data_IF_202372720720
#
_entry.id   IF_202372720720
#
_cell.length_a   1.000
_cell.length_b   1.000
_cell.length_c   1.000
_cell.angle_alpha   90.00
_cell.angle_beta   90.00
_cell.angle_gamma   90.00
#
_symmetry.space_group_name_H-M   'P 1'
#
loop_
_entity.id
_entity.type
_entity.pdbx_description
1 polymer ?
#
# COMPACT_ATOMS: atom_id res chain seq x y z
N UNK A 1 73.67 -29.91 19.76
CA UNK A 1 72.04 -28.48 19.65
C UNK A 1 71.31 -29.01 18.75
N UNK A 2 70.31 -29.57 19.39
CA UNK A 2 68.46 -29.78 18.70
C UNK A 2 67.84 -29.13 18.99
N UNK A 3 67.65 -28.78 17.92
CA UNK A 3 66.29 -27.68 17.61
C UNK A 3 64.77 -28.59 17.39
N UNK A 4 64.24 -29.08 18.09
CA UNK A 4 62.70 -28.93 17.67
C UNK A 4 61.85 -28.33 17.15
N UNK A 5 61.57 -28.99 16.06
CA UNK A 5 60.01 -28.35 15.02
C UNK A 5 58.91 -28.85 15.65
N UNK A 6 58.17 -27.79 16.19
CA UNK A 6 56.80 -27.82 16.64
C UNK A 6 55.79 -28.19 15.45
N UNK A 7 54.89 -28.85 15.42
CA UNK A 7 53.80 -28.83 13.85
C UNK A 7 52.73 -28.23 14.60
N UNK A 8 52.02 -27.46 13.06
CA UNK A 8 50.79 -26.60 13.74
C UNK A 8 49.68 -27.57 13.72
N UNK A 9 48.49 -26.91 14.97
CA UNK A 9 47.26 -27.69 15.42
C UNK A 9 46.23 -26.46 14.67
N UNK A 10 45.98 -28.57 13.87
CA UNK A 10 44.38 -28.01 13.21
C UNK A 10 43.43 -27.56 13.87
N UNK A 11 43.13 -26.51 13.27
CA UNK A 11 41.74 -25.38 13.48
C UNK A 11 40.67 -26.53 13.18
N UNK A 12 39.89 -27.16 13.99
CA UNK A 12 38.29 -27.59 14.00
C UNK A 12 37.13 -26.57 13.40
N UNK A 13 36.87 -27.34 12.29
CA UNK A 13 36.04 -26.08 11.70
C UNK A 13 34.65 -26.40 12.33
N UNK A 14 34.06 -25.29 12.95
CA UNK A 14 32.77 -25.16 13.62
C UNK A 14 31.45 -25.06 12.49
N UNK A 15 30.90 -26.77 12.18
CA UNK A 15 29.52 -26.52 11.43
C UNK A 15 28.54 -25.94 11.65
N UNK A 16 28.54 -24.60 11.00
CA UNK A 16 27.80 -23.79 11.27
C UNK A 16 25.68 -24.18 11.02
N UNK A 17 25.45 -24.37 12.43
CA UNK A 17 23.68 -24.59 12.19
C UNK A 17 23.08 -23.92 11.46
N UNK A 18 22.14 -24.69 10.51
CA UNK A 18 21.18 -24.08 9.89
C UNK A 18 20.32 -23.49 10.46
N UNK A 19 19.40 -22.07 10.80
CA UNK A 19 18.53 -21.43 10.94
C UNK A 19 17.21 -22.21 11.27
N UNK A 20 17.13 -22.68 12.27
CA UNK A 20 16.09 -23.74 12.21
C UNK A 20 14.49 -22.43 12.55
N UNK A 21 13.79 -22.62 11.07
CA UNK A 21 12.57 -21.69 10.72
C UNK A 21 11.90 -21.92 12.13
N UNK A 22 11.63 -21.18 12.89
CA UNK A 22 10.51 -20.58 14.41
C UNK A 22 9.44 -21.22 13.41
N UNK A 23 8.70 -21.69 13.81
CA UNK A 23 7.15 -22.40 13.12
C UNK A 23 6.11 -20.91 14.67
N UNK A 24 5.99 -19.47 13.61
CA UNK A 24 5.03 -18.94 14.21
C UNK A 24 3.88 -18.76 14.62
N UNK A 25 3.92 -19.38 15.99
CA UNK A 25 2.93 -19.55 16.76
C UNK A 25 2.49 -18.17 17.57
N UNK A 26 3.20 -17.02 17.64
CA UNK A 26 3.53 -16.22 18.57
C UNK A 26 2.78 -14.89 17.42
N UNK A 27 2.51 -15.67 16.37
CA UNK A 27 2.17 -14.27 15.24
C UNK A 27 0.33 -14.33 15.17
N UNK A 28 -0.08 -15.45 15.42
CA UNK A 28 -1.64 -15.24 15.36
C UNK A 28 -2.51 -15.23 16.43
N UNK A 29 -1.89 -15.02 17.41
CA UNK A 29 -2.31 -14.23 18.72
C UNK A 29 -2.57 -12.49 18.10
N UNK A 30 -1.59 -12.28 17.45
CA UNK A 30 -1.55 -10.63 16.91
C UNK A 30 -2.32 -10.90 15.67
N UNK A 31 -2.54 -11.62 15.06
CA UNK A 31 -3.64 -11.30 13.61
C UNK A 31 -4.83 -11.31 13.90
N UNK A 32 -5.19 -12.08 15.38
CA UNK A 32 -6.75 -11.88 15.79
C UNK A 32 -7.28 -10.02 16.17
N UNK A 33 -6.39 -9.21 16.30
CA UNK A 33 -6.30 -8.22 16.47
C UNK A 33 -6.15 -7.07 15.30
N UNK A 34 -5.93 -7.39 14.27
CA UNK A 34 -5.99 -6.54 13.09
C UNK A 34 -7.55 -6.83 12.58
N UNK A 35 -7.90 -5.56 12.19
CA UNK A 35 -9.22 -5.26 11.44
C UNK A 35 -9.25 -5.15 9.73
N UNK A 36 -9.64 -6.44 9.75
CA UNK A 36 -9.55 -6.61 7.86
C UNK A 36 -11.10 -6.01 7.38
N UNK A 37 -11.78 -5.27 7.41
CA UNK A 37 -12.86 -4.77 6.87
C UNK A 37 -12.93 -3.80 5.84
N UNK A 38 -12.44 -4.17 4.34
CA UNK A 38 -12.32 -3.67 3.39
C UNK A 38 -13.95 -3.73 2.48
N UNK A 39 -15.20 -2.42 2.40
CA UNK A 39 -15.89 -2.41 2.08
C UNK A 39 -16.36 -2.13 0.34
N UNK A 40 -16.87 -3.59 0.36
CA UNK A 40 -16.93 -3.38 -1.34
C UNK A 40 -17.82 -2.37 -2.01
N UNK A 41 -16.94 -2.16 -3.46
CA UNK A 41 -16.50 -0.70 -3.81
C UNK A 41 -17.88 -0.39 -5.28
N UNK A 42 -18.64 0.31 -5.05
CA UNK A 42 -19.89 0.29 -5.02
C UNK A 42 -19.81 0.92 -7.08
N UNK A 43 -20.89 0.72 -7.80
CA UNK A 43 -21.12 1.26 -8.88
C UNK A 43 -19.85 0.93 -9.91
N UNK A 44 -19.18 -0.11 -10.03
CA UNK A 44 -17.76 -0.48 -10.55
C UNK A 44 -18.27 -0.86 -12.18
N UNK A 45 -19.26 -1.09 -12.44
CA UNK A 45 -19.51 -1.31 -13.67
C UNK A 45 -19.14 -0.48 -14.42
N UNK A 46 -19.25 0.85 -13.86
CA UNK A 46 -19.04 2.29 -14.98
C UNK A 46 -17.45 2.59 -15.12
N UNK A 47 -16.63 2.15 -14.18
CA UNK A 47 -15.74 2.09 -14.04
C UNK A 47 -14.69 1.85 -15.46
N UNK A 48 -13.90 3.08 -15.65
CA UNK A 48 -13.06 2.80 -16.93
C UNK A 48 -12.44 1.26 -16.66
N UNK A 49 -12.24 0.89 -17.61
CA UNK A 49 -11.50 -0.69 -17.68
C UNK A 49 -10.11 -0.21 -18.36
N UNK A 50 -9.46 -1.08 -18.22
CA UNK A 50 -8.00 -1.30 -18.56
C UNK A 50 -8.14 -1.40 -20.46
N UNK A 51 -8.77 -2.13 -20.89
CA UNK A 51 -9.01 -2.01 -22.67
C UNK A 51 -9.16 -0.66 -22.96
N UNK A 52 -10.62 -0.01 -22.31
CA UNK A 52 -11.09 1.19 -22.56
C UNK A 52 -9.65 2.58 -22.36
N UNK A 53 -8.95 2.00 -21.15
CA UNK A 53 -7.44 3.01 -20.84
C UNK A 53 -6.58 3.00 -22.18
N UNK A 54 -6.35 1.52 -22.81
CA UNK A 54 -5.58 1.33 -23.96
C UNK A 54 -6.25 2.06 -25.60
N UNK A 55 -7.42 1.71 -25.26
CA UNK A 55 -7.93 2.39 -26.49
C UNK A 55 -8.23 3.76 -26.54
N UNK A 56 -8.00 4.34 -25.82
CA UNK A 56 -8.55 6.13 -25.66
C UNK A 56 -6.82 6.66 -25.52
N UNK A 57 -5.40 5.28 -25.58
CA UNK A 57 -4.24 6.23 -25.36
C UNK A 57 -3.55 6.83 -23.99
N UNK A 58 -4.90 6.39 -22.61
CA UNK A 58 -4.45 6.67 -21.94
C UNK A 58 -3.41 6.07 -21.11
N UNK A 59 -3.16 4.62 -21.36
CA UNK A 59 -1.98 3.76 -21.37
C UNK A 59 -1.75 3.27 -22.37
N UNK A 60 -0.15 3.11 -22.61
CA UNK A 60 0.34 1.92 -23.34
C UNK A 60 0.26 0.52 -23.43
N UNK A 61 -0.19 0.04 -24.76
CA UNK A 61 -0.87 -1.56 -24.66
C UNK A 61 1.17 -1.93 -24.12
N UNK A 62 1.03 -3.10 -23.24
CA UNK A 62 2.55 -4.06 -23.27
C UNK A 62 2.57 -4.66 -24.33
N UNK A 63 3.73 -4.51 -25.05
CA UNK A 63 4.45 -5.20 -26.48
C UNK A 63 4.67 -6.68 -25.82
N UNK A 64 5.54 -6.62 -24.91
CA UNK A 64 5.80 -8.24 -24.44
C UNK A 64 5.54 -8.45 -23.07
N UNK A 65 4.96 -9.41 -22.11
CA UNK A 65 5.53 -9.22 -20.55
C UNK A 65 6.59 -10.12 -20.42
N UNK A 66 7.33 -9.46 -19.27
CA UNK A 66 8.74 -10.05 -18.62
C UNK A 66 8.15 -11.73 -18.07
N UNK A 67 9.18 -12.19 -17.71
CA UNK A 67 9.09 -13.52 -17.19
C UNK A 67 8.88 -13.57 -15.60
N UNK A 68 9.06 -12.20 -15.36
CA UNK A 68 8.83 -11.93 -13.89
C UNK A 68 9.06 -10.17 -13.21
N UNK A 69 8.10 -9.99 -12.36
CA UNK A 69 8.45 -8.32 -12.24
C UNK A 69 8.29 -8.02 -11.10
N UNK A 70 9.06 -7.48 -10.39
CA UNK A 70 9.40 -7.38 -8.90
C UNK A 70 9.65 -5.48 -8.78
N UNK A 71 8.48 -4.86 -7.83
CA UNK A 71 8.30 -3.72 -8.14
C UNK A 71 8.98 -3.57 -6.44
N UNK A 72 8.88 -4.10 -5.27
CA UNK A 72 10.40 -3.67 -4.27
C UNK A 72 10.97 -2.55 -4.93
N UNK A 73 11.00 -1.64 -3.61
CA UNK A 73 11.69 -0.77 -3.80
C UNK A 73 12.96 -0.48 -2.30
N UNK A 74 14.15 -0.26 -1.88
CA UNK A 74 14.90 -0.10 -1.45
C UNK A 74 13.99 0.99 -0.07
N UNK A 75 13.50 2.00 -0.62
CA UNK A 75 12.96 3.11 -0.10
C UNK A 75 11.67 2.66 0.87
N UNK A 76 10.67 1.49 0.14
CA UNK A 76 9.46 1.29 0.66
C UNK A 76 9.73 0.07 1.63
N UNK A 77 9.40 0.46 3.25
CA UNK A 77 9.06 0.66 4.39
C UNK A 77 7.64 -0.39 4.29
N UNK A 78 8.05 -1.66 5.28
CA UNK A 78 6.13 -2.38 5.87
C UNK A 78 5.98 -1.36 7.10
N UNK A 79 5.03 -1.08 6.62
CA UNK A 79 4.72 -0.26 7.98
C UNK A 79 2.85 -0.98 8.40
N UNK A 80 2.87 -0.14 9.74
CA UNK A 80 0.98 -1.63 10.81
C UNK A 80 0.15 -0.28 10.60
N UNK A 81 -1.28 -1.12 10.32
CA UNK A 81 -2.27 -0.13 10.64
C UNK A 81 -2.81 -0.38 12.21
N UNK A 82 -2.03 -1.25 12.86
CA UNK A 82 -2.53 -1.28 13.83
C UNK A 82 -3.57 -2.36 14.19
N UNK A 83 -4.31 -1.86 15.57
CA UNK A 83 -5.45 -1.97 15.69
C UNK A 83 -6.90 -1.27 14.64
N UNK A 84 -6.68 -0.73 13.77
CA UNK A 84 -7.53 -0.20 12.88
C UNK A 84 -7.88 -0.56 11.67
N UNK A 85 -9.25 -0.39 11.26
CA UNK A 85 -9.57 -0.51 9.85
C UNK A 85 -9.47 0.07 8.65
N UNK A 86 -7.95 0.93 8.83
CA UNK A 86 -7.53 1.71 7.51
C UNK A 86 -6.42 0.54 6.77
N UNK A 87 -6.46 -0.43 6.63
CA UNK A 87 -6.05 -1.06 5.50
C UNK A 87 -5.84 -0.64 3.97
N UNK A 88 -7.26 -0.24 3.96
CA UNK A 88 -7.53 0.36 2.41
C UNK A 88 -6.55 1.58 1.85
N UNK A 89 -6.40 2.66 3.46
CA UNK A 89 -5.52 4.00 3.53
C UNK A 89 -4.68 3.75 3.34
N UNK A 90 -3.61 2.89 4.08
CA UNK A 90 -2.49 2.18 4.25
C UNK A 90 -1.91 1.67 2.44
N UNK A 91 -2.48 0.82 2.18
CA UNK A 91 -2.70 0.12 0.86
C UNK A 91 -2.57 1.43 -0.34
N UNK A 92 -3.63 2.49 -0.22
CA UNK A 92 -3.61 3.31 -0.98
C UNK A 92 -2.81 4.53 -0.90
N UNK A 93 -2.45 4.85 0.05
CA UNK A 93 -1.47 6.49 0.05
C UNK A 93 0.21 5.84 0.25
N UNK A 94 0.27 4.68 1.26
CA UNK A 94 1.95 4.34 1.25
C UNK A 94 2.37 2.99 0.47
N UNK A 95 1.28 2.56 -0.50
CA UNK A 95 1.32 1.62 -1.34
C UNK A 95 1.60 2.11 -2.67
N UNK A 96 0.01 2.53 -3.29
CA UNK A 96 0.23 2.60 -4.79
C UNK A 96 0.13 4.00 -4.95
N UNK A 97 -0.41 5.12 -4.79
CA UNK A 97 0.16 6.70 -4.68
C UNK A 97 1.58 7.11 -4.28
N UNK A 98 2.21 6.51 -3.48
CA UNK A 98 3.10 7.01 -3.20
C UNK A 98 4.21 6.18 -4.17
N UNK A 99 4.33 4.93 -4.27
CA UNK A 99 4.95 4.40 -5.62
C UNK A 99 4.99 5.59 -6.48
N UNK A 100 3.74 5.49 -7.05
CA UNK A 100 3.62 6.49 -8.38
C UNK A 100 4.34 7.83 -8.58
N UNK A 101 4.05 8.63 -7.33
CA UNK A 101 4.17 10.06 -6.35
C UNK A 101 5.99 9.76 -6.94
N UNK A 102 6.66 8.64 -6.22
CA UNK A 102 8.13 9.02 -5.88
C UNK A 102 8.98 8.37 -7.81
N UNK A 103 7.86 7.40 -8.54
CA UNK A 103 8.56 7.31 -9.72
C UNK A 103 8.54 8.55 -10.87
N UNK A 104 7.60 9.26 -10.24
CA UNK A 104 7.51 10.44 -11.16
C UNK A 104 8.21 11.92 -10.87
N UNK A 105 8.95 11.71 -9.66
CA UNK A 105 9.74 12.68 -8.75
C UNK A 105 8.84 13.70 -8.63
N UNK A 106 7.46 13.34 -7.81
CA UNK A 106 6.58 14.75 -7.31
C UNK A 106 7.25 14.84 -5.63
N UNK A 107 7.60 13.71 -4.95
CA UNK A 107 7.66 13.32 -3.77
C UNK A 107 8.87 12.73 -3.58
N UNK A 108 9.74 13.25 -2.99
CA UNK A 108 11.10 12.74 -2.07
C UNK A 108 10.84 11.01 -1.61
N UNK A 109 11.85 10.00 -2.34
CA UNK A 109 12.08 9.09 -1.62
C UNK A 109 11.65 8.56 -0.10
N UNK A 110 12.15 9.21 0.47
CA UNK A 110 11.68 9.70 2.10
C UNK A 110 10.33 9.93 2.69
N UNK A 111 9.60 10.73 2.23
CA UNK A 111 8.33 11.23 1.83
C UNK A 111 7.15 10.08 1.99
N UNK A 112 6.35 10.35 3.07
CA UNK A 112 4.92 9.38 3.67
C UNK A 112 4.16 10.07 3.36
N UNK A 113 3.33 9.25 2.18
CA UNK A 113 1.78 9.74 2.53
C UNK A 113 1.27 9.30 3.79
N UNK A 114 -0.07 10.11 3.84
CA UNK A 114 -1.19 10.01 4.99
C UNK A 114 -1.82 9.30 4.64
N UNK A 115 -1.91 7.77 5.12
CA UNK A 115 -2.76 6.44 5.47
C UNK A 115 -3.91 7.39 5.80
N UNK A 116 -4.07 7.90 6.98
CA UNK A 116 -5.24 8.49 7.73
C UNK A 116 -5.98 9.67 6.83
N UNK A 117 -5.39 10.34 6.09
CA UNK A 117 -5.86 11.45 5.60
C UNK A 117 -6.86 10.46 3.85
N UNK A 118 -6.18 9.55 3.18
CA UNK A 118 -6.98 8.69 2.72
C UNK A 118 -8.59 7.26 3.29
N UNK A 119 -7.93 7.27 4.36
CA UNK A 119 -9.05 6.58 5.07
C UNK A 119 -10.44 7.25 5.55
N UNK A 120 -9.99 8.29 6.22
CA UNK A 120 -10.85 9.20 6.65
C UNK A 120 -12.01 9.93 5.69
N UNK A 121 -11.21 10.47 4.64
CA UNK A 121 -11.60 11.13 3.68
C UNK A 121 -12.80 10.01 2.75
N UNK A 122 -12.15 9.29 2.47
CA UNK A 122 -13.00 8.07 1.73
C UNK A 122 -14.15 7.22 2.60
N UNK A 123 -14.20 7.86 3.93
CA UNK A 123 -15.67 6.99 4.70
C UNK A 123 -16.46 8.51 4.42
N UNK A 124 -15.71 9.64 4.81
CA UNK A 124 -16.54 10.94 4.31
C UNK A 124 -17.48 10.75 3.12
N UNK A 125 -16.31 10.12 2.06
CA UNK A 125 -17.16 10.12 0.16
C UNK A 125 -18.03 8.76 -0.31
N UNK A 126 -18.01 8.10 1.01
CA UNK A 126 -18.13 6.38 1.20
C UNK A 126 -20.09 6.39 1.43
N UNK A 127 -21.16 6.32 0.74
CA UNK A 127 -22.36 6.44 1.20
C UNK A 127 -23.08 5.53 2.04
N UNK A 128 -22.02 4.39 2.10
CA UNK A 128 -22.29 3.67 3.61
C UNK A 128 -22.16 4.48 5.04
N UNK A 129 -21.02 4.98 4.81
CA UNK A 129 -20.51 5.49 6.56
C UNK A 129 -20.38 6.65 6.88
N UNK A 130 -20.50 7.52 5.74
CA UNK A 130 -21.13 9.40 5.82
C UNK A 130 -21.29 9.75 6.84
N UNK A 131 -21.27 9.71 8.29
CA UNK A 131 -21.40 10.35 9.62
C UNK A 131 -20.16 10.25 10.19
N UNK A 132 -19.83 11.56 10.81
CA UNK A 132 -18.96 11.56 11.82
C UNK A 132 -18.82 10.77 12.79
N UNK A 133 -19.70 10.10 13.39
CA UNK A 133 -19.89 9.08 14.52
C UNK A 133 -19.35 8.01 14.31
N UNK A 134 -19.54 7.56 12.90
CA UNK A 134 -18.84 6.52 12.39
C UNK A 134 -17.14 6.52 11.96
N UNK A 135 -16.58 7.57 11.99
CA UNK A 135 -14.98 7.59 12.00
C UNK A 135 -14.59 6.81 13.45
N UNK A 136 -15.08 5.55 13.40
CA UNK A 136 -14.52 4.25 14.22
C UNK A 136 -13.30 3.84 13.96
N UNK A 137 -12.35 3.67 14.77
CA UNK A 137 -11.17 3.11 14.55
C UNK A 137 -11.24 2.03 13.45
N UNK A 138 -12.17 1.12 14.09
CA UNK A 138 -12.28 0.07 13.33
C UNK A 138 -13.20 0.12 11.69
N UNK A 139 -13.99 1.32 11.72
CA UNK A 139 -14.72 1.21 10.38
C UNK A 139 -13.54 1.08 9.40
N UNK A 140 -13.70 0.23 8.02
CA UNK A 140 -13.10 0.08 6.89
C UNK A 140 -13.95 1.16 5.72
N UNK A 141 -13.40 1.35 4.56
CA UNK A 141 -14.00 1.81 3.63
C UNK A 141 -13.58 1.22 2.03
N UNK A 142 -14.16 1.80 0.86
CA UNK A 142 -14.02 0.82 -0.05
C UNK A 142 -12.90 1.33 -1.16
N UNK A 143 -12.00 0.41 -2.13
CA UNK A 143 -11.06 0.25 -2.88
C UNK A 143 -11.12 2.16 -3.88
N UNK A 144 -12.10 1.89 -4.31
CA UNK A 144 -12.85 3.42 -5.49
C UNK A 144 -12.85 4.54 -4.20
N UNK A 145 -13.57 4.37 -3.44
CA UNK A 145 -13.03 5.49 -2.58
C UNK A 145 -12.05 6.00 -2.14
N UNK A 146 -11.03 5.66 -1.96
CA UNK A 146 -10.05 5.38 -1.56
C UNK A 146 -9.35 6.20 -2.81
N UNK A 147 -9.28 5.41 -3.85
CA UNK A 147 -8.74 6.01 -5.36
C UNK A 147 -9.59 7.57 -5.69
N UNK A 148 -10.90 7.88 -5.19
CA UNK A 148 -11.83 8.93 -5.62
C UNK A 148 -10.88 10.14 -4.75
N UNK A 149 -10.60 9.68 -3.63
CA UNK A 149 -9.93 10.82 -2.54
C UNK A 149 -8.51 10.93 -3.30
N UNK A 150 -8.08 10.06 -3.51
CA UNK A 150 -6.67 10.01 -4.20
C UNK A 150 -6.99 11.26 -5.77
N UNK A 151 -7.91 11.04 -6.45
CA UNK A 151 -8.10 11.71 -8.28
C UNK A 151 -8.79 13.21 -7.55
N UNK A 152 -9.74 12.99 -7.09
CA UNK A 152 -10.39 14.29 -6.60
C UNK A 152 -9.74 15.38 -5.74
N UNK A 153 -9.27 15.15 -4.27
CA UNK A 153 -8.61 15.76 -3.38
C UNK A 153 -7.02 15.67 -3.71
N UNK A 154 -6.71 14.89 -3.40
CA UNK A 154 -5.20 14.62 -3.66
C UNK A 154 -4.69 13.66 -2.24
N UNK A 155 -3.63 13.60 -2.10
CA UNK A 155 -3.43 12.73 -0.55
C UNK A 155 -2.00 13.78 0.28
N UNK A 156 -2.47 13.63 1.93
CA UNK A 156 -1.94 14.65 2.23
C UNK A 156 -0.43 13.88 2.39
N UNK A 157 0.44 14.67 2.87
CA UNK A 157 2.28 14.00 3.57
C UNK A 157 1.27 13.54 5.18
N UNK A 158 2.75 12.71 5.34
CA UNK A 158 1.98 12.07 6.78
C UNK A 158 2.77 13.38 7.91
N UNK A 159 3.70 14.57 7.49
CA UNK A 159 3.97 15.31 8.52
C UNK A 159 2.53 16.27 8.70
N UNK A 160 1.87 16.48 7.69
CA UNK A 160 0.67 17.43 7.31
C UNK A 160 -0.73 16.74 8.40
N UNK A 161 -0.99 15.58 7.69
CA UNK A 161 -1.39 14.60 9.13
C UNK A 161 -1.40 13.16 9.33
N UNK A 162 -0.52 13.45 10.81
CA UNK A 162 -0.25 11.87 11.05
C UNK A 162 -1.19 11.09 11.22
N UNK A 163 -0.76 9.46 11.20
CA UNK A 163 -1.87 8.63 11.45
C UNK A 163 -2.03 8.21 13.16
N UNK A 164 -1.76 9.00 14.24
CA UNK A 164 -2.26 8.93 15.04
C UNK A 164 -3.02 10.23 15.82
N UNK A 165 -3.69 10.46 14.79
CA UNK A 165 -4.01 12.42 15.09
C UNK A 165 -5.88 12.41 15.70
N UNK A 166 -5.80 10.84 16.19
CA UNK A 166 -7.59 10.34 16.41
C UNK A 166 -7.69 11.14 15.51
N UNK A 167 -9.54 11.78 15.51
CA UNK A 167 -10.50 11.65 14.89
C UNK A 167 -10.33 13.42 13.73
N UNK A 168 -8.97 13.87 13.62
CA UNK A 168 -8.70 15.21 12.60
C UNK A 168 -8.51 14.42 11.19
N UNK A 169 -9.17 15.45 10.65
CA UNK A 169 -9.37 14.99 9.45
C UNK A 169 -8.23 16.68 8.45
N UNK A 170 -7.76 17.48 9.15
CA UNK A 170 -7.15 18.64 8.25
C UNK A 170 -6.36 18.57 9.91
N UNK A 171 -5.25 19.29 9.38
CA UNK A 171 -4.83 20.26 10.15
C UNK A 171 -4.55 21.52 9.58
N UNK A 172 -4.17 22.67 10.81
CA UNK A 172 -4.51 24.36 10.34
C UNK A 172 -5.80 24.99 9.64
N UNK A 173 -5.10 25.47 8.43
CA UNK A 173 -6.89 26.14 7.65
C UNK A 173 -6.77 24.97 6.57
N UNK A 174 -8.16 24.27 6.48
CA UNK A 174 -8.77 23.76 6.13
C UNK A 174 -8.20 24.13 4.44
N UNK A 175 -8.50 25.04 3.51
CA UNK A 175 -8.16 25.17 2.81
C UNK A 175 -6.66 24.89 2.14
N UNK A 176 -5.93 25.48 3.43
CA UNK A 176 -4.11 25.26 3.00
C UNK A 176 -3.93 23.97 2.65
N UNK A 177 -4.40 23.33 4.08
CA UNK A 177 -4.59 21.90 3.83
C UNK A 177 -4.89 21.10 2.75
N UNK A 178 -5.71 21.29 2.02
CA UNK A 178 -6.58 20.48 0.61
C UNK A 178 -5.96 21.00 -0.38
N UNK A 179 -5.50 21.98 -0.58
CA UNK A 179 -4.08 22.78 -1.39
C UNK A 179 -3.21 22.31 -1.74
N UNK A 180 -2.40 22.19 -0.42
CA UNK A 180 -1.32 21.09 -0.26
C UNK A 180 -1.81 19.16 -0.75
N UNK A 181 -2.55 19.11 -0.60
CA UNK A 181 -3.26 17.59 -0.95
C UNK A 181 -3.12 17.38 -2.32
N UNK A 182 -3.68 18.62 -3.17
CA UNK A 182 -4.31 18.90 -4.39
C UNK A 182 -2.88 18.55 -5.04
N UNK A 183 -1.71 18.94 -5.13
CA UNK A 183 -0.51 18.92 -5.54
C UNK A 183 0.00 17.14 -5.56
N UNK A 184 -0.49 16.23 -5.34
CA UNK A 184 -0.57 14.94 -4.71
C UNK A 184 -1.62 14.33 -5.51
N UNK A 185 -2.43 14.52 -6.38
CA UNK A 185 -3.38 14.27 -7.04
C UNK A 185 -3.14 12.86 -7.92
N UNK A 186 -3.58 11.75 -8.01
CA UNK A 186 -3.71 11.06 -9.45
C UNK A 186 -4.35 11.29 -10.53
N UNK A 187 -3.86 11.20 -11.60
CA UNK A 187 -4.52 11.48 -12.51
C UNK A 187 -6.27 11.07 -13.13
N UNK A 188 -5.75 9.77 -12.79
CA UNK A 188 -6.81 8.31 -13.28
C UNK A 188 -6.42 7.08 -12.35
N UNK A 189 -8.05 6.54 -12.51
CA UNK A 189 -7.33 4.81 -12.33
C UNK A 189 -8.29 4.07 -13.15
N UNK A 190 -7.69 2.52 -13.02
CA UNK A 190 -8.61 1.92 -14.29
C UNK A 190 -9.19 0.83 -13.22
N UNK A 191 -10.81 0.18 -13.57
CA UNK A 191 -10.35 -1.43 -13.45
C UNK A 191 -10.22 -2.66 -14.10
N UNK A 192 -9.07 -3.40 -14.00
CA UNK A 192 -8.31 -4.28 -14.22
C UNK A 192 -9.67 -5.48 -14.40
N UNK A 193 -10.48 -5.59 -13.76
CA UNK A 193 -11.31 -6.42 -13.08
C UNK A 193 -10.64 -7.85 -12.60
N UNK A 194 -11.39 -9.02 -11.79
CA UNK A 194 -10.86 -10.16 -12.47
C UNK A 194 -10.34 -11.08 -13.40
N UNK A 195 -9.18 -10.05 -13.73
CA UNK A 195 -8.41 -10.63 -15.36
C UNK A 195 -6.89 -10.51 -15.16
N UNK A 196 -6.17 -11.93 -14.83
CA UNK A 196 -4.77 -12.33 -14.34
C UNK A 196 -4.21 -11.50 -15.51
N UNK A 197 -4.56 -11.81 -16.89
CA UNK A 197 -3.58 -11.13 -17.83
C UNK A 197 -3.82 -9.82 -17.77
N UNK A 198 -5.15 -8.84 -17.75
CA UNK A 198 -4.71 -7.26 -17.31
C UNK A 198 -3.71 -7.23 -15.94
N UNK A 199 -4.12 -8.11 -14.85
CA UNK A 199 -3.37 -7.49 -13.45
C UNK A 199 -1.36 -8.06 -14.08
N UNK A 200 -1.59 -8.63 -14.68
CA UNK A 200 0.15 -9.39 -15.48
C UNK A 200 0.89 -7.99 -16.09
N UNK A 201 -0.21 -7.23 -17.19
CA UNK A 201 0.06 -6.40 -18.33
C UNK A 201 0.35 -4.82 -17.33
N UNK A 202 -0.44 -4.91 -16.43
CA UNK A 202 -0.53 -3.55 -15.68
C UNK A 202 0.93 -3.76 -14.79
N UNK A 203 1.39 -4.73 -14.08
CA UNK A 203 2.50 -4.71 -12.99
C UNK A 203 3.54 -4.48 -14.15
N UNK A 204 3.79 -5.26 -15.53
CA UNK A 204 4.47 -5.23 -15.92
C UNK A 204 5.13 -3.62 -16.46
N UNK A 205 4.39 -3.12 -16.89
CA UNK A 205 4.64 -1.54 -17.79
C UNK A 205 3.92 -0.10 -16.76
N UNK A 206 2.95 -0.24 -15.59
CA UNK A 206 2.18 0.54 -14.87
C UNK A 206 2.54 0.85 -13.76
N UNK A 207 2.92 -0.12 -12.97
CA UNK A 207 2.89 0.14 -11.01
C UNK A 207 2.37 -1.00 -10.75
N UNK A 208 1.99 -0.87 -9.27
CA UNK A 208 1.50 -1.60 -8.28
C UNK A 208 -0.24 -1.57 -8.47
N UNK A 209 -0.55 -2.40 -8.18
CA UNK A 209 -2.13 -2.96 -8.51
C UNK A 209 -2.33 -2.92 -6.88
N UNK A 210 -3.67 -1.77 -7.07
CA UNK A 210 -4.50 -2.11 -4.88
C UNK A 210 -5.99 -2.77 -5.42
N UNK A 211 -5.21 -3.86 -4.34
CA UNK A 211 -6.74 -5.36 -4.53
C UNK A 211 -6.92 -5.30 -3.09
N UNK A 212 -7.94 -6.05 -3.11
CA UNK A 212 -8.33 -6.87 -1.91
C UNK A 212 -8.28 -8.17 -2.28
N UNK A 213 -8.17 -9.12 -0.79
CA UNK A 213 -7.92 -10.24 -1.00
C UNK A 213 -9.45 -11.14 -0.31
N UNK A 214 -9.78 -12.11 -0.29
CA UNK A 214 -10.23 -12.78 0.96
C UNK A 214 -9.16 -13.66 1.35
N UNK A 215 -9.65 -13.58 2.61
CA UNK A 215 -7.68 -14.81 3.53
C UNK A 215 -8.70 -15.86 4.23
N UNK A 216 -8.03 -16.69 4.46
CA UNK A 216 -8.55 -17.89 5.51
C UNK A 216 -7.89 -18.24 6.31
N UNK A 217 -7.83 -19.49 7.48
CA UNK A 217 -7.02 -19.81 8.07
C UNK A 217 -5.33 -20.02 7.54
N UNK A 218 -5.30 -20.10 6.23
CA UNK A 218 -4.03 -20.07 6.17
C UNK A 218 -2.83 -19.17 5.95
N UNK A 219 -3.49 -18.45 5.80
CA UNK A 219 -3.30 -16.74 6.24
C UNK A 219 -1.88 -16.83 7.37
#
# INVERSE_FOLDING_TARGET
MATSKKAPAKKAAKKAAKPTRATPQGDRAAMEQFICNVEPSRDTDEDWTYAASIESGAVGAPAALPASVDLRAKWWAINSQEDTGSCVGWATADGVVRHHMVKAGRIAEDALLSPRHVWMASKETDEFTSRPESFMEGAGTSLKAALDVARKHGVALMSDLPFHIQTKMYTGSENAFYASCAQRRIASYFNLRLNLANWKAWLATNGPILAALSVDESW
#
